data_IF_350605698537
#
_entry.id   IF_350605698537
#
_cell.length_a   1.000
_cell.length_b   1.000
_cell.length_c   1.000
_cell.angle_alpha   90.00
_cell.angle_beta   90.00
_cell.angle_gamma   90.00
#
_symmetry.space_group_name_H-M   'P 1'
#
loop_
_entity.id
_entity.type
_entity.pdbx_description
1 polymer ?
#
# COMPACT_ATOMS: atom_id res chain seq x y z
N UNK A 1 -26.45 -7.48 13.60
CA UNK A 1 -27.20 -6.25 15.19
C UNK A 1 -28.31 -5.83 14.84
N UNK A 2 -28.77 -4.72 13.91
CA UNK A 2 -30.41 -4.30 13.34
C UNK A 2 -31.22 -5.47 13.13
N UNK A 3 -30.68 -6.78 12.28
CA UNK A 3 -31.41 -7.61 11.66
C UNK A 3 -32.08 -8.47 13.17
N UNK A 4 -31.11 -8.49 14.03
CA UNK A 4 -31.65 -9.70 15.30
C UNK A 4 -32.67 -8.79 16.14
N UNK A 5 -32.61 -7.29 16.00
CA UNK A 5 -33.61 -6.89 16.98
C UNK A 5 -34.65 -6.35 16.39
N UNK A 6 -34.75 -6.59 15.01
CA UNK A 6 -36.26 -6.77 14.06
C UNK A 6 -36.42 -7.76 14.35
N UNK A 7 -36.12 -9.16 14.26
CA UNK A 7 -36.16 -10.48 14.68
C UNK A 7 -37.28 -10.57 16.52
N UNK A 8 -36.81 -9.40 16.97
CA UNK A 8 -36.94 -9.42 18.52
C UNK A 8 -36.11 -9.95 19.00
N UNK A 9 -34.90 -10.48 18.93
CA UNK A 9 -34.10 -11.99 19.56
C UNK A 9 -33.04 -10.76 20.35
N UNK A 10 -32.98 -9.73 20.17
CA UNK A 10 -32.13 -8.87 20.78
C UNK A 10 -33.19 -7.46 21.14
N UNK A 11 -32.90 -6.98 22.68
CA UNK A 11 -33.37 -5.46 22.83
C UNK A 11 -32.43 -4.64 22.98
N UNK A 12 -32.39 -3.66 21.76
CA UNK A 12 -31.32 -2.76 21.71
C UNK A 12 -31.07 -1.89 23.82
N UNK A 13 -32.21 -1.55 24.36
CA UNK A 13 -32.35 -0.78 25.29
C UNK A 13 -30.82 -1.38 26.27
N UNK A 14 -30.48 -2.29 26.19
CA UNK A 14 -29.39 -3.07 26.96
C UNK A 14 -28.41 -3.95 26.14
N UNK A 15 -27.18 -3.52 26.12
CA UNK A 15 -25.97 -4.27 24.78
C UNK A 15 -24.76 -3.96 25.53
N UNK A 16 -24.42 -4.93 26.19
CA UNK A 16 -23.02 -4.87 26.73
C UNK A 16 -22.16 -5.12 24.88
N UNK A 17 -21.22 -4.91 25.05
CA UNK A 17 -19.84 -4.68 24.00
C UNK A 17 -18.92 -4.56 24.46
N UNK A 18 -17.26 -6.16 24.84
CA UNK A 18 -16.76 -5.81 24.85
C UNK A 18 -15.71 -6.81 23.59
N UNK A 19 -14.23 -5.85 23.57
CA UNK A 19 -13.42 -6.36 22.61
C UNK A 19 -12.34 -7.10 23.09
N UNK A 20 -11.99 -7.91 22.59
CA UNK A 20 -10.55 -8.68 23.23
C UNK A 20 -9.98 -8.90 21.37
N UNK A 21 -8.38 -8.95 21.99
CA UNK A 21 -7.28 -9.28 20.78
C UNK A 21 -6.61 -10.52 21.38
N UNK A 22 -6.85 -10.99 19.83
CA UNK A 22 -6.49 -12.85 20.03
C UNK A 22 -5.09 -12.88 19.24
N UNK A 23 -4.04 -13.43 19.93
CA UNK A 23 -3.14 -13.21 18.93
C UNK A 23 -3.01 -14.12 17.71
N UNK A 24 -2.61 -14.54 16.57
CA UNK A 24 -2.47 -15.01 15.60
C UNK A 24 -1.37 -16.18 15.37
N UNK A 25 -1.72 -17.29 14.78
CA UNK A 25 -0.89 -18.10 14.72
C UNK A 25 0.02 -17.95 13.24
N UNK A 26 0.18 -16.63 13.02
CA UNK A 26 1.14 -15.88 12.20
C UNK A 26 2.85 -15.73 12.32
N UNK A 27 3.45 -15.34 11.25
CA UNK A 27 5.35 -15.21 11.80
C UNK A 27 5.39 -13.79 11.91
N UNK A 28 5.55 -13.20 13.01
CA UNK A 28 5.85 -11.98 14.01
C UNK A 28 6.73 -10.97 13.34
N UNK A 29 7.30 -11.89 12.20
CA UNK A 29 8.45 -10.75 11.53
C UNK A 29 8.03 -10.31 10.16
N UNK A 30 7.19 -10.94 9.57
CA UNK A 30 6.63 -10.82 8.31
C UNK A 30 5.36 -10.16 8.17
N UNK A 31 5.27 -8.78 7.49
CA UNK A 31 3.92 -8.22 7.59
C UNK A 31 4.10 -6.99 5.86
N UNK A 32 2.82 -6.22 6.39
CA UNK A 32 2.99 -5.80 5.05
C UNK A 32 2.20 -4.31 5.29
N UNK A 33 2.81 -3.19 5.15
CA UNK A 33 2.13 -1.65 5.64
C UNK A 33 1.68 -0.93 4.66
N UNK A 34 0.31 -0.60 4.77
CA UNK A 34 -0.34 -0.21 3.68
C UNK A 34 0.22 1.69 3.78
N UNK A 35 0.69 1.96 4.90
CA UNK A 35 1.48 3.66 5.03
C UNK A 35 3.00 3.05 3.71
N UNK A 36 3.65 2.30 4.12
CA UNK A 36 4.70 1.95 3.71
C UNK A 36 4.60 1.94 1.35
N UNK A 37 3.32 1.16 1.30
CA UNK A 37 3.40 1.19 0.11
C UNK A 37 2.67 2.30 -0.61
N UNK A 38 2.00 3.33 0.58
CA UNK A 38 1.18 4.78 -0.46
C UNK A 38 2.62 5.46 -0.23
N UNK A 39 3.84 5.49 0.72
CA UNK A 39 5.26 6.08 0.43
C UNK A 39 5.99 5.77 -0.92
N UNK A 40 5.81 5.04 -1.01
CA UNK A 40 6.73 3.57 -2.08
C UNK A 40 6.09 4.44 -3.49
N UNK A 41 4.83 4.30 -3.54
CA UNK A 41 4.15 4.83 -4.82
C UNK A 41 4.90 6.33 -4.89
N UNK A 42 4.22 7.40 -3.74
CA UNK A 42 4.50 8.60 -3.68
C UNK A 42 6.05 9.06 -4.20
N UNK A 43 6.86 8.37 -3.69
CA UNK A 43 8.19 8.35 -4.03
C UNK A 43 8.42 7.85 -5.74
N UNK A 44 8.08 6.72 -6.19
CA UNK A 44 8.31 6.15 -7.58
C UNK A 44 7.51 7.78 -8.50
N UNK A 45 6.55 8.30 -8.33
CA UNK A 45 5.97 9.38 -9.25
C UNK A 45 6.62 10.49 -9.53
N UNK A 46 7.24 10.79 -8.26
CA UNK A 46 7.93 12.25 -7.20
C UNK A 46 9.11 11.27 -9.04
N UNK A 47 10.29 10.62 -8.77
CA UNK A 47 10.91 9.96 -9.43
C UNK A 47 10.84 10.06 -11.02
N UNK A 48 9.57 9.38 -11.46
CA UNK A 48 9.27 9.45 -12.54
C UNK A 48 9.00 11.47 -12.93
N UNK A 49 8.02 11.70 -12.71
CA UNK A 49 8.09 13.23 -13.14
C UNK A 49 9.57 14.08 -13.11
N UNK A 50 10.63 13.52 -11.99
CA UNK A 50 12.20 14.15 -12.34
C UNK A 50 12.92 13.42 -13.85
N UNK A 51 12.51 12.29 -13.68
CA UNK A 51 13.34 11.64 -15.23
C UNK A 51 12.53 12.30 -16.00
N UNK A 52 11.21 12.91 -16.20
CA UNK A 52 10.42 13.12 -17.04
C UNK A 52 10.86 14.75 -17.56
N UNK A 53 10.87 15.75 -16.74
CA UNK A 53 11.85 16.85 -16.94
C UNK A 53 13.04 16.48 -17.13
N UNK A 54 13.96 15.86 -16.83
CA UNK A 54 15.29 15.21 -16.83
C UNK A 54 14.80 15.55 -18.73
N UNK A 55 14.09 14.34 -19.29
CA UNK A 55 14.39 14.07 -20.14
C UNK A 55 14.10 15.37 -21.36
N UNK A 56 12.70 16.04 -21.11
CA UNK A 56 12.21 17.28 -21.51
C UNK A 56 13.39 18.25 -21.65
N UNK A 57 14.44 18.70 -20.82
CA UNK A 57 15.65 19.70 -20.80
C UNK A 57 16.27 19.18 -22.00
N UNK A 58 17.00 17.88 -21.96
CA UNK A 58 17.58 17.15 -23.46
C UNK A 58 16.72 16.89 -24.72
N UNK A 59 15.41 17.10 -24.87
CA UNK A 59 14.64 16.76 -25.53
C UNK A 59 13.38 17.92 -25.95
N UNK A 60 14.16 18.88 -25.83
CA UNK A 60 12.81 20.57 -25.30
C UNK A 60 11.87 20.37 -26.61
N UNK A 61 12.22 19.41 -27.87
CA UNK A 61 11.59 19.54 -29.07
C UNK A 61 10.16 18.79 -29.23
N UNK A 62 10.53 17.57 -28.83
CA UNK A 62 10.43 16.22 -29.40
C UNK A 62 9.30 15.58 -28.32
N UNK A 63 8.93 15.84 -26.97
CA UNK A 63 8.08 15.15 -26.35
C UNK A 63 6.63 15.74 -25.81
N UNK A 64 6.53 17.00 -26.24
CA UNK A 64 4.50 17.32 -26.37
C UNK A 64 4.33 17.19 -24.74
N UNK A 65 3.12 17.99 -24.49
CA UNK A 65 2.91 18.48 -23.54
C UNK A 65 1.82 16.99 -22.82
N UNK A 66 3.00 15.93 -22.33
CA UNK A 66 2.69 15.64 -21.45
C UNK A 66 2.70 16.00 -20.08
N UNK A 67 1.31 16.33 -19.49
CA UNK A 67 1.42 17.54 -18.23
C UNK A 67 1.76 16.79 -16.55
N UNK A 68 2.92 17.18 -16.13
CA UNK A 68 3.42 15.93 -15.58
C UNK A 68 2.56 15.77 -14.09
N UNK A 69 1.47 16.26 -14.28
CA UNK A 69 0.82 16.57 -12.92
C UNK A 69 0.06 15.02 -12.60
N UNK A 70 -0.68 14.24 -13.75
CA UNK A 70 -1.52 13.45 -13.46
C UNK A 70 -0.65 11.91 -13.17
N UNK A 71 0.50 12.41 -12.39
CA UNK A 71 1.19 10.77 -11.61
C UNK A 71 0.83 10.68 -10.14
N UNK A 72 -0.19 11.31 -9.79
CA UNK A 72 -0.84 11.26 -8.86
C UNK A 72 -1.58 9.62 -8.78
N UNK A 73 -2.02 9.12 -9.98
CA UNK A 73 -1.95 8.42 -9.85
C UNK A 73 -1.39 6.83 -10.82
N UNK A 74 -0.24 6.99 -10.14
CA UNK A 74 0.71 5.69 -10.70
C UNK A 74 -0.11 4.70 -10.83
N UNK A 75 -0.47 4.14 -12.11
CA UNK A 75 -0.57 2.65 -12.54
C UNK A 75 0.53 1.74 -13.27
N UNK A 76 0.81 0.92 -13.35
CA UNK A 76 1.59 0.31 -13.76
C UNK A 76 2.20 0.38 -14.95
N UNK A 77 0.76 0.44 -16.18
CA UNK A 77 0.87 0.32 -17.70
C UNK A 77 1.51 1.63 -18.15
N UNK A 78 0.97 2.87 -16.81
CA UNK A 78 0.98 4.19 -16.96
C UNK A 78 2.78 4.39 -17.20
N UNK A 79 3.57 4.10 -16.06
CA UNK A 79 4.18 4.12 -16.05
C UNK A 79 5.57 3.49 -17.15
N UNK A 80 4.88 2.15 -17.39
CA UNK A 80 5.84 1.53 -19.06
C UNK A 80 5.46 2.51 -19.71
N UNK A 81 4.73 2.77 -19.94
CA UNK A 81 4.46 3.83 -21.44
C UNK A 81 5.00 5.07 -21.13
N UNK A 82 5.04 5.85 -19.85
CA UNK A 82 5.73 6.91 -19.78
C UNK A 82 7.64 6.69 -19.55
N UNK A 83 7.79 5.72 -19.03
CA UNK A 83 9.10 5.62 -19.42
C UNK A 83 9.99 5.08 -20.56
N UNK A 84 9.24 3.93 -21.58
CA UNK A 84 9.13 3.87 -22.95
C UNK A 84 9.19 5.35 -23.80
N UNK A 85 8.96 6.30 -23.18
CA UNK A 85 8.80 7.72 -24.29
C UNK A 85 9.86 8.38 -23.58
N UNK A 86 10.23 8.46 -22.52
CA UNK A 86 11.42 8.67 -22.01
C UNK A 86 12.87 8.41 -22.87
N UNK A 87 12.27 6.88 -22.71
CA UNK A 87 13.75 6.18 -23.05
C UNK A 87 13.96 6.22 -24.83
N UNK A 88 13.03 6.63 -25.59
CA UNK A 88 12.91 7.03 -26.57
C UNK A 88 13.36 8.64 -26.87
N UNK A 89 13.30 9.25 -25.98
CA UNK A 89 13.20 10.86 -26.18
C UNK A 89 14.85 11.14 -26.00
N UNK A 90 15.39 10.31 -25.06
CA UNK A 90 17.12 10.19 -24.59
C UNK A 90 18.07 9.20 -25.41
N UNK A 91 17.36 8.83 -26.42
CA UNK A 91 18.08 6.82 -26.73
C UNK A 91 19.36 8.23 -27.61
N UNK A 92 19.21 8.85 -28.50
CA UNK A 92 20.27 9.80 -29.28
C UNK A 92 21.23 10.53 -28.81
N UNK A 93 20.55 11.15 -27.67
CA UNK A 93 21.39 12.29 -26.65
C UNK A 93 22.68 11.67 -25.50
N UNK A 94 23.28 12.55 -24.98
CA UNK A 94 24.13 12.29 -24.24
C UNK A 94 23.58 12.89 -22.77
N UNK A 95 22.47 11.79 -22.75
CA UNK A 95 21.80 11.56 -21.14
C UNK A 95 23.45 11.07 -20.10
N UNK A 96 22.86 11.53 -18.64
CA UNK A 96 23.99 11.34 -17.30
C UNK A 96 23.90 9.52 -17.18
N UNK A 97 24.82 8.92 -17.30
CA UNK A 97 24.69 7.42 -16.73
C UNK A 97 23.84 6.90 -15.65
N UNK A 98 23.87 7.96 -14.68
CA UNK A 98 23.01 7.87 -13.49
C UNK A 98 21.70 7.70 -13.69
N UNK A 99 21.23 8.82 -14.92
CA UNK A 99 19.80 8.65 -15.36
C UNK A 99 19.75 7.67 -15.77
N UNK A 100 20.21 6.83 -17.05
CA UNK A 100 20.57 5.74 -17.70
C UNK A 100 20.16 4.46 -17.05
N UNK A 101 20.64 4.90 -15.94
CA UNK A 101 20.90 3.54 -14.85
C UNK A 101 19.51 3.21 -14.12
N UNK A 102 18.96 4.75 -13.59
CA UNK A 102 17.17 4.79 -13.15
C UNK A 102 16.35 4.12 -13.89
N UNK A 103 16.26 4.42 -14.83
CA UNK A 103 15.34 4.57 -15.88
C UNK A 103 15.90 2.90 -16.38
N UNK A 104 16.61 2.23 -16.28
CA UNK A 104 16.92 0.61 -16.60
C UNK A 104 15.97 -0.08 -14.92
N UNK A 105 16.52 0.57 -14.24
CA UNK A 105 16.37 -0.16 -12.99
C UNK A 105 14.52 -0.13 -12.79
N UNK A 106 13.91 1.55 -13.32
CA UNK A 106 12.53 1.31 -13.57
C UNK A 106 11.37 0.95 -14.35
N UNK A 107 11.92 0.35 -15.67
CA UNK A 107 11.84 -0.55 -16.84
C UNK A 107 11.17 -1.61 -16.22
N UNK A 108 12.81 -2.28 -15.76
CA UNK A 108 12.33 -3.54 -14.99
C UNK A 108 11.68 -3.57 -13.61
N UNK A 109 11.60 -2.93 -12.72
CA UNK A 109 11.25 -3.02 -11.59
C UNK A 109 9.94 -2.29 -10.76
N UNK A 110 9.64 -1.22 -11.25
CA UNK A 110 8.35 -0.08 -11.36
C UNK A 110 7.27 -1.05 -11.79
N UNK A 111 7.04 -1.67 -12.87
CA UNK A 111 5.46 -2.44 -13.29
C UNK A 111 5.24 -3.40 -12.43
N UNK A 112 6.05 -4.40 -11.99
CA UNK A 112 6.00 -5.58 -11.11
C UNK A 112 5.90 -4.81 -9.85
N UNK A 113 6.44 -4.18 -9.24
CA UNK A 113 5.69 -3.61 -7.89
C UNK A 113 4.80 -2.94 -7.67
N UNK A 114 4.66 -1.91 -8.63
CA UNK A 114 2.48 -1.26 -9.00
C UNK A 114 1.80 -2.73 -8.49
N UNK A 115 1.94 -3.46 -9.68
CA UNK A 115 1.22 -4.75 -9.66
C UNK A 115 0.94 -5.54 -8.46
N UNK A 116 2.00 -5.39 -7.52
CA UNK A 116 2.77 -6.31 -6.64
C UNK A 116 1.61 -5.50 -5.08
N UNK A 117 1.63 -3.58 -5.26
CA UNK A 117 0.80 -3.01 -3.91
C UNK A 117 -0.75 -2.77 -4.84
N UNK A 118 -1.23 -3.49 -5.49
CA UNK A 118 -2.04 -3.32 -6.50
C UNK A 118 -3.05 -4.72 -5.40
N UNK A 119 -2.11 -5.54 -5.45
CA UNK A 119 -2.54 -6.89 -4.89
C UNK A 119 -2.70 -7.27 -3.17
N UNK A 120 -1.52 -6.14 -2.83
CA UNK A 120 -1.88 -5.91 -1.13
C UNK A 120 -2.60 -4.99 -0.94
N UNK A 121 -2.88 -4.19 -1.84
CA UNK A 121 -4.19 -2.80 -1.18
C UNK A 121 -5.50 -3.87 -1.29
N UNK A 122 -5.84 -5.06 -2.34
CA UNK A 122 -6.87 -5.41 -2.37
C UNK A 122 -7.10 -6.68 -1.16
N UNK A 123 -6.09 -7.26 -0.78
CA UNK A 123 -5.97 -7.75 0.32
C UNK A 123 -6.23 -6.95 1.87
N UNK A 124 -5.69 -5.74 1.55
CA UNK A 124 -5.60 -4.95 3.04
C UNK A 124 -6.80 -4.65 2.80
N UNK A 125 -7.89 -4.26 1.63
CA UNK A 125 -9.38 -3.34 2.17
C UNK A 125 -8.81 -1.82 2.33
N UNK A 126 -10.40 -1.45 2.79
CA UNK A 126 -10.49 -0.53 2.73
C UNK A 126 -10.46 0.46 4.24
N UNK A 127 -10.41 -0.85 5.42
CA UNK A 127 -10.41 -1.01 6.95
C UNK A 127 -9.06 -0.78 7.66
N UNK A 128 -8.13 -1.84 7.24
CA UNK A 128 -7.07 -1.89 7.52
C UNK A 128 -5.82 -1.23 6.97
N UNK A 129 -4.56 -1.35 8.48
CA UNK A 129 -3.81 -0.52 7.50
C UNK A 129 -2.29 -1.38 7.31
N UNK A 130 -2.44 -2.57 7.76
CA UNK A 130 -1.69 -3.84 7.60
C UNK A 130 -1.97 -4.98 7.93
N UNK A 131 -1.35 -6.25 7.24
CA UNK A 131 -1.61 -7.60 7.14
C UNK A 131 -0.09 -8.71 7.13
N UNK A 132 -0.61 -9.32 8.14
CA UNK A 132 0.72 -10.76 8.15
C UNK A 132 0.68 -11.68 6.64
N UNK A 133 2.15 -11.74 6.44
CA UNK A 133 2.12 -12.70 4.90
C UNK A 133 1.94 -13.72 5.12
N UNK A 134 1.57 -14.58 6.51
CA UNK A 134 1.36 -15.90 6.42
C UNK A 134 -0.12 -15.97 6.59
N UNK A 135 -0.63 -14.90 7.17
CA UNK A 135 -2.33 -14.87 7.75
C UNK A 135 -2.67 -13.55 7.27
N UNK A 136 -3.52 -13.50 6.00
CA UNK A 136 -3.29 -12.15 5.73
C UNK A 136 -4.87 -11.62 6.01
N UNK A 137 -5.67 -12.07 7.28
CA UNK A 137 -6.58 -12.05 8.01
C UNK A 137 -6.27 -11.40 9.25
N UNK A 138 -4.97 -11.82 9.77
CA UNK A 138 -4.13 -10.95 11.28
C UNK A 138 -3.85 -9.41 10.85
N UNK A 139 -3.91 -8.73 11.02
CA UNK A 139 -3.60 -7.53 11.32
C UNK A 139 -2.19 -7.41 12.92
N UNK A 140 -1.54 -6.33 12.61
CA UNK A 140 -0.34 -5.79 13.51
C UNK A 140 -0.61 -4.92 14.49
N UNK A 141 -1.19 -5.91 15.91
CA UNK A 141 -1.21 -4.86 16.96
C UNK A 141 -0.66 -4.52 18.06
N UNK A 142 -0.66 -3.76 19.29
CA UNK A 142 -0.26 -3.87 20.44
C UNK A 142 -1.16 -4.78 21.25
N UNK A 143 -0.80 -5.98 22.05
CA UNK A 143 -1.34 -6.59 22.41
C UNK A 143 -0.95 -6.58 24.40
N UNK A 144 -1.82 -6.85 25.25
CA UNK A 144 -1.25 -6.85 26.59
C UNK A 144 0.01 -7.00 27.06
N UNK A 145 0.97 -6.40 27.66
CA UNK A 145 2.43 -6.31 27.58
C UNK A 145 2.34 -7.70 29.04
N UNK A 146 3.25 -8.58 28.38
CA UNK A 146 3.65 -9.65 29.39
C UNK A 146 4.60 -8.48 30.45
N UNK A 147 5.12 -9.71 31.72
CA UNK A 147 6.03 -9.17 32.57
C UNK A 147 7.46 -8.54 32.58
N UNK A 148 7.50 -8.48 31.28
CA UNK A 148 9.01 -8.61 30.20
C UNK A 148 8.78 -7.06 29.97
N UNK A 149 6.88 -6.56 29.27
CA UNK A 149 7.71 -5.34 28.85
C UNK A 149 8.08 -5.07 27.51
N UNK A 150 8.10 -6.23 27.07
CA UNK A 150 8.39 -6.41 25.41
C UNK A 150 7.02 -5.85 24.57
N UNK A 151 7.16 -4.48 23.80
CA UNK A 151 6.21 -3.87 23.34
C UNK A 151 6.25 -3.59 21.87
N UNK A 152 6.40 -5.04 21.58
CA UNK A 152 6.34 -5.50 20.08
C UNK A 152 4.91 -5.88 19.55
N UNK A 153 4.76 -5.23 18.48
CA UNK A 153 3.67 -5.59 17.61
C UNK A 153 3.53 -6.73 17.05
N UNK A 154 2.38 -7.24 17.16
CA UNK A 154 1.77 -9.06 17.22
C UNK A 154 1.17 -9.23 15.96
N UNK A 155 0.69 -9.95 15.40
CA UNK A 155 -0.26 -10.44 14.47
C UNK A 155 -1.64 -10.89 14.74
N UNK A 156 -2.55 -10.29 15.40
CA UNK A 156 -3.71 -10.23 16.17
C UNK A 156 -4.97 -10.20 15.63
N UNK A 157 -6.21 -10.85 16.07
CA UNK A 157 -7.29 -10.54 15.68
C UNK A 157 -7.86 -9.59 16.41
N UNK A 158 -9.32 -8.64 15.81
CA UNK A 158 -9.76 -7.57 16.95
C UNK A 158 -11.32 -8.31 17.19
N UNK A 159 -11.59 -9.30 17.99
CA UNK A 159 -12.85 -9.93 17.85
C UNK A 159 -13.74 -8.98 19.00
N UNK A 160 -15.18 -8.25 18.51
CA UNK A 160 -15.92 -7.62 19.33
C UNK A 160 -17.33 -8.66 19.53
N UNK A 161 -17.66 -9.19 20.87
CA UNK A 161 -18.49 -9.98 21.30
C UNK A 161 -19.51 -9.05 22.11
N UNK A 162 -20.53 -9.46 21.69
CA UNK A 162 -21.74 -8.41 22.41
C UNK A 162 -23.09 -9.53 23.40
N UNK A 163 -23.12 -9.47 24.49
CA UNK A 163 -24.05 -9.92 25.06
C UNK A 163 -25.61 -9.39 25.28
N UNK A 164 -26.79 -10.07 25.71
CA UNK A 164 -27.94 -9.31 26.13
C UNK A 164 -28.41 -9.78 26.94
N UNK A 165 -29.54 -9.09 27.77
CA UNK A 165 -30.18 -10.33 29.34
C UNK A 165 -29.04 -10.54 30.42
N UNK A 166 -27.84 -9.60 30.74
CA UNK A 166 -26.92 -10.42 31.81
C UNK A 166 -28.26 -10.15 33.15
#
# INVERSE_FOLDING_TARGET
MLLFAGEGLLNIKELYVDGTKIEANANRYTFVWGKAIKTNKAKMATQLDELWMYAQTLAAEEMGDIDPTDFDKIDANRVTEAIEKINGAIKDKPADPKVKQKLKYAEKHWPANLRKYEEQEKIMGTERNSYSKTDTDATFMRLKEDHMLNGQLKPAYNVQISTNNQ
#
